data_IF_885785736690
#
_entry.id   IF_885785736690
#
_cell.length_a   1.000
_cell.length_b   1.000
_cell.length_c   1.000
_cell.angle_alpha   90.00
_cell.angle_beta   90.00
_cell.angle_gamma   90.00
#
_symmetry.space_group_name_H-M   'P 1'
#
loop_
_entity.id
_entity.type
_entity.pdbx_description
1 polymer ?
#
# COMPACT_ATOMS: atom_id res chain seq x y z
N UNK A 1 -4.74 -14.59 -22.00
CA UNK A 1 -3.62 -13.35 -21.88
C UNK A 1 -4.12 -12.65 -20.35
N UNK A 2 -3.63 -13.22 -19.62
CA UNK A 2 -4.05 -12.98 -18.11
C UNK A 2 -2.32 -12.12 -17.71
N UNK A 3 -2.37 -10.99 -17.27
CA UNK A 3 -1.24 -10.34 -16.86
C UNK A 3 -1.50 -10.17 -15.49
N UNK A 4 -0.58 -9.18 -14.60
CA UNK A 4 -0.13 -8.71 -13.34
C UNK A 4 0.76 -7.77 -13.43
N UNK A 5 1.13 -6.72 -12.73
CA UNK A 5 2.20 -5.61 -12.37
C UNK A 5 2.46 -5.72 -11.08
N UNK A 6 3.44 -6.29 -10.77
CA UNK A 6 4.11 -5.93 -9.42
C UNK A 6 4.91 -4.58 -9.32
N UNK A 7 4.68 -3.63 -8.24
CA UNK A 7 5.38 -2.65 -7.91
C UNK A 7 6.79 -2.77 -7.28
N UNK A 8 7.34 -2.02 -7.18
CA UNK A 8 8.96 -1.39 -5.87
C UNK A 8 7.69 -1.50 -4.95
N UNK A 9 8.32 -2.10 -3.61
CA UNK A 9 8.02 -2.42 -2.26
C UNK A 9 8.07 -0.83 -1.93
N UNK A 10 8.93 0.12 -1.77
CA UNK A 10 8.79 1.30 -1.18
C UNK A 10 7.72 2.41 -1.78
N UNK A 11 7.84 2.57 -3.22
CA UNK A 11 7.37 3.18 -4.31
C UNK A 11 5.59 2.54 -3.49
N UNK A 12 5.38 1.28 -3.45
CA UNK A 12 3.83 0.94 -3.63
C UNK A 12 3.53 1.31 -2.06
N UNK A 13 4.27 1.27 -0.77
CA UNK A 13 4.10 1.59 0.29
C UNK A 13 3.69 3.41 0.33
N UNK A 14 4.98 4.01 -0.34
CA UNK A 14 4.33 5.44 -0.42
C UNK A 14 3.02 6.07 -1.16
N UNK A 15 2.77 5.16 -2.19
CA UNK A 15 1.57 5.26 -2.85
C UNK A 15 0.55 5.33 -2.51
N UNK A 16 0.50 4.11 -1.54
CA UNK A 16 -0.53 3.16 -0.65
C UNK A 16 -0.87 4.74 0.76
N UNK A 17 0.17 5.43 1.30
CA UNK A 17 -0.08 6.22 1.70
C UNK A 17 -0.27 7.45 1.59
N UNK A 18 0.01 7.82 0.50
CA UNK A 18 -1.08 9.47 -0.55
C UNK A 18 -1.95 9.09 -0.80
N UNK A 19 -2.19 7.77 -1.05
CA UNK A 19 -3.94 7.74 -1.75
C UNK A 19 -4.63 7.62 -0.54
N UNK A 20 -4.33 7.15 1.03
CA UNK A 20 -5.15 7.02 1.87
C UNK A 20 -4.83 8.29 3.23
N UNK A 21 -3.62 8.52 3.34
CA UNK A 21 -3.28 9.33 4.22
C UNK A 21 -3.04 10.68 4.09
N UNK A 22 -2.31 11.08 2.98
CA UNK A 22 -2.28 12.29 2.19
C UNK A 22 -3.46 13.25 2.32
N UNK A 23 -4.30 13.02 1.43
CA UNK A 23 -5.42 13.69 1.63
C UNK A 23 -6.01 14.31 3.01
N UNK A 24 -5.95 14.86 3.70
CA UNK A 24 -6.42 14.99 5.27
C UNK A 24 -7.84 15.33 5.14
N UNK A 25 -8.32 14.89 3.88
CA UNK A 25 -10.09 15.25 3.46
C UNK A 25 -11.02 13.56 4.45
N UNK A 26 -10.05 12.71 4.37
CA UNK A 26 -11.45 11.64 4.79
C UNK A 26 -10.72 11.48 6.79
N UNK A 27 -11.88 11.67 7.73
CA UNK A 27 -11.72 11.41 8.80
C UNK A 27 -11.28 10.06 9.12
N UNK A 28 -11.84 8.95 8.62
CA UNK A 28 -11.16 7.62 8.69
C UNK A 28 -10.04 7.60 8.87
N UNK A 29 -8.75 8.16 7.98
CA UNK A 29 -7.34 8.14 7.69
C UNK A 29 -6.96 8.74 8.88
N UNK A 30 -7.25 9.66 9.06
CA UNK A 30 -6.76 10.98 9.98
C UNK A 30 -5.63 10.38 11.41
N UNK A 31 -4.47 9.98 11.83
CA UNK A 31 -4.36 9.54 12.44
C UNK A 31 -4.14 10.69 14.13
N UNK A 32 -4.57 10.24 15.02
CA UNK A 32 -4.21 10.73 16.00
C UNK A 32 -2.91 11.94 16.43
N UNK A 33 -2.48 11.41 15.78
CA UNK A 33 -0.62 11.26 15.84
C UNK A 33 -0.03 13.01 15.45
N UNK A 34 -0.97 14.13 15.95
CA UNK A 34 -0.32 15.74 15.39
C UNK A 34 1.34 16.09 15.66
N UNK A 35 2.10 14.72 16.32
CA UNK A 35 3.73 15.29 16.55
C UNK A 35 4.47 14.24 15.53
N UNK A 36 4.14 13.56 14.31
CA UNK A 36 4.81 12.40 14.01
C UNK A 36 4.80 13.27 12.14
N UNK A 37 6.14 13.41 11.76
CA UNK A 37 6.22 13.92 10.65
C UNK A 37 6.24 12.74 9.31
N UNK A 38 5.13 13.14 7.93
CA UNK A 38 4.75 12.08 7.24
C UNK A 38 5.54 10.59 7.26
N UNK A 39 6.81 10.94 6.97
CA UNK A 39 7.39 10.21 6.72
C UNK A 39 7.32 8.73 8.20
N UNK A 40 7.91 9.39 9.54
CA UNK A 40 7.31 8.65 10.04
C UNK A 40 5.92 7.62 10.49
N UNK A 41 5.18 8.87 9.84
CA UNK A 41 3.22 8.38 10.04
C UNK A 41 3.72 7.24 9.06
N UNK A 42 4.12 7.08 7.66
CA UNK A 42 3.76 5.88 6.68
C UNK A 42 4.65 4.67 7.43
N UNK A 43 5.80 4.58 8.18
CA UNK A 43 7.04 3.89 8.38
C UNK A 43 5.46 2.91 9.58
N UNK A 44 4.76 3.93 10.02
CA UNK A 44 3.90 3.50 11.27
C UNK A 44 2.68 2.79 10.95
N UNK A 45 2.36 3.64 9.53
CA UNK A 45 0.75 2.74 9.29
C UNK A 45 0.66 2.03 8.36
N UNK A 46 2.11 1.82 7.55
CA UNK A 46 2.91 1.08 6.57
C UNK A 46 2.24 -0.48 6.91
N UNK A 47 1.90 -1.15 6.26
CA UNK A 47 1.60 -2.76 6.37
C UNK A 47 3.25 -3.50 5.98
N UNK A 48 3.06 -4.92 6.61
CA UNK A 48 4.23 -5.91 5.67
C UNK A 48 3.55 -6.70 4.92
N UNK A 49 4.55 -6.92 3.83
CA UNK A 49 4.54 -7.16 2.55
C UNK A 49 3.29 -7.17 1.88
N UNK A 50 2.59 -5.74 1.64
CA UNK A 50 0.94 -5.55 1.33
C UNK A 50 1.18 -6.66 -0.16
N UNK A 51 2.02 -6.69 -1.08
CA UNK A 51 1.22 -7.18 -1.89
C UNK A 51 1.80 -8.76 -1.94
N UNK A 52 2.32 -9.14 -1.85
CA UNK A 52 2.99 -10.83 -1.29
C UNK A 52 1.53 -11.61 -0.62
N UNK A 53 1.38 -10.37 0.56
CA UNK A 53 -0.17 -10.36 0.94
C UNK A 53 -1.64 -10.76 0.65
N UNK A 54 -1.62 -10.04 -0.13
CA UNK A 54 -2.96 -9.81 -1.50
C UNK A 54 -2.78 -10.76 -2.13
N UNK A 55 -1.59 -11.16 -2.39
CA UNK A 55 -1.95 -12.28 -3.50
C UNK A 55 -1.84 -13.91 -3.04
N UNK A 56 -1.64 -13.39 -1.65
CA UNK A 56 -1.55 -15.59 -0.83
C UNK A 56 -2.66 -15.87 -0.45
N UNK A 57 -3.52 -14.59 0.06
CA UNK A 57 -5.09 -14.74 1.05
C UNK A 57 -6.16 -13.74 0.26
N UNK A 58 -5.76 -13.00 -0.92
CA UNK A 58 -7.35 -12.60 -1.50
C UNK A 58 -7.47 -11.09 -0.77
N UNK A 59 -8.13 -10.03 -1.60
CA UNK A 59 -8.63 -8.80 -0.83
C UNK A 59 -9.57 -9.34 0.20
N UNK A 60 -8.92 -9.00 1.58
CA UNK A 60 -10.46 -8.10 2.23
C UNK A 60 -9.64 -6.51 3.28
N UNK A 61 -8.62 -6.23 2.55
CA UNK A 61 -7.19 -5.38 2.88
C UNK A 61 -7.69 -3.95 3.11
N UNK A 62 -8.60 -3.79 2.45
CA UNK A 62 -8.66 -2.20 2.41
C UNK A 62 -10.49 -1.41 2.55
N UNK A 63 -11.43 -2.54 2.22
CA UNK A 63 -12.73 -1.92 2.45
C UNK A 63 -13.71 -2.59 3.55
N UNK A 64 -13.30 -3.58 4.22
CA UNK A 64 -14.53 -3.98 4.71
C UNK A 64 -14.02 -3.99 6.67
N UNK A 65 -13.60 -2.54 6.49
CA UNK A 65 -13.94 -1.54 8.02
C UNK A 65 -15.26 -0.84 7.85
N UNK A 66 -16.24 -1.28 8.88
CA UNK A 66 -17.69 -0.81 8.98
C UNK A 66 -17.41 0.85 8.81
N UNK A 67 -18.14 1.48 7.92
CA UNK A 67 -17.68 2.98 7.87
C UNK A 67 -17.82 3.45 9.25
N UNK A 68 -16.92 4.32 9.49
CA UNK A 68 -17.29 5.21 10.71
C UNK A 68 -19.01 5.46 11.00
N UNK A 69 -19.51 4.91 11.72
CA UNK A 69 -20.85 5.82 12.52
C UNK A 69 -21.40 6.41 12.05
N UNK A 70 -21.95 6.46 10.76
CA UNK A 70 -22.48 8.09 10.22
C UNK A 70 -22.70 8.74 11.37
N UNK A 71 -22.56 9.47 12.44
CA UNK A 71 -22.82 10.56 13.20
C UNK A 71 -23.92 11.35 12.32
N UNK A 72 -24.70 10.96 11.86
CA UNK A 72 -25.67 12.00 11.68
C UNK A 72 -26.20 13.59 12.07
N UNK A 73 -25.46 13.61 12.85
CA UNK A 73 -24.49 15.09 13.30
C UNK A 73 -24.06 15.53 12.21
N UNK A 74 -24.27 16.57 11.66
CA UNK A 74 -23.23 17.47 10.71
C UNK A 74 -22.33 18.25 11.39
N UNK A 75 -21.63 17.80 12.11
CA UNK A 75 -20.67 18.43 13.01
C UNK A 75 -19.15 18.68 11.94
N UNK A 76 -18.87 19.53 11.64
CA UNK A 76 -17.57 20.47 11.31
C UNK A 76 -16.70 19.64 12.05
N UNK A 77 -15.52 19.36 11.40
CA UNK A 77 -14.73 18.44 11.31
C UNK A 77 -13.52 20.21 11.47
N UNK A 78 -14.13 21.36 11.81
CA UNK A 78 -13.45 22.39 11.76
C UNK A 78 -12.89 22.43 13.65
N UNK A 79 -11.48 22.29 13.59
CA UNK A 79 -11.30 22.38 15.08
C UNK A 79 -10.76 23.58 15.67
N UNK A 80 -12.23 23.47 16.28
CA UNK A 80 -12.09 25.08 17.33
C UNK A 80 -11.66 24.85 17.96
N UNK A 81 -10.26 26.08 18.19
CA UNK A 81 -9.33 25.99 19.38
C UNK A 81 -10.22 25.73 20.68
N UNK A 82 -10.80 24.60 21.26
CA UNK A 82 -11.28 25.01 22.97
C UNK A 82 -9.61 24.52 23.55
N UNK A 83 -9.21 25.16 24.68
CA UNK A 83 -7.95 24.64 25.42
C UNK A 83 -8.71 24.05 26.94
N UNK A 84 -8.99 22.68 26.57
CA UNK A 84 -9.38 21.95 27.65
C UNK A 84 -8.62 21.06 28.57
N UNK A 85 -7.64 21.92 29.15
CA UNK A 85 -6.60 20.75 30.02
C UNK A 85 -7.44 19.87 30.73
N UNK A 86 -7.92 18.38 30.00
CA UNK A 86 -8.04 17.36 30.54
C UNK A 86 -6.70 16.61 31.13
N UNK A 87 -6.92 16.50 32.28
CA UNK A 87 -5.39 15.18 33.03
C UNK A 87 -5.81 14.17 32.72
N UNK A 88 -4.92 13.47 31.35
CA UNK A 88 -5.38 12.04 31.36
C UNK A 88 -4.81 11.31 32.74
N UNK A 89 -5.62 10.08 33.43
CA UNK A 89 -5.37 9.32 34.21
C UNK A 89 -4.70 7.88 33.44
N UNK A 90 -3.95 7.77 33.90
CA UNK A 90 -2.74 6.30 33.47
C UNK A 90 -3.48 5.36 33.64
N UNK A 91 -3.92 4.75 34.59
CA UNK A 91 -5.07 3.52 35.19
C UNK A 91 -5.99 3.57 34.11
N UNK A 92 -7.05 4.33 33.96
CA UNK A 92 -8.13 4.60 32.91
C UNK A 92 -7.25 3.64 31.74
N UNK A 93 -6.56 4.19 31.32
CA UNK A 93 -6.47 3.84 29.74
C UNK A 93 -5.92 2.23 29.83
N UNK A 94 -5.25 1.35 30.73
CA UNK A 94 -4.80 -0.24 30.46
C UNK A 94 -6.63 -0.98 30.73
N UNK A 95 -7.39 -0.27 31.60
CA UNK A 95 -8.68 -1.13 31.36
C UNK A 95 -9.36 -0.98 30.28
N UNK A 96 -9.73 -0.01 29.76
CA UNK A 96 -9.86 0.67 28.39
C UNK A 96 -9.48 -0.18 27.11
N UNK A 97 -7.67 -0.22 27.24
CA UNK A 97 -7.26 -1.52 26.29
C UNK A 97 -7.82 -2.79 26.20
N UNK A 98 -8.55 -3.63 27.27
CA UNK A 98 -8.92 -4.99 27.53
C UNK A 98 -10.20 -4.57 26.92
N UNK A 99 -11.15 -3.88 27.54
CA UNK A 99 -12.60 -3.73 26.74
C UNK A 99 -12.41 -3.90 25.18
N UNK A 100 -11.96 -2.96 24.60
CA UNK A 100 -11.73 -2.70 23.24
C UNK A 100 -11.20 -3.41 22.23
N UNK A 101 -10.68 -4.41 22.87
CA UNK A 101 -10.53 -5.74 22.22
C UNK A 101 -11.80 -6.72 21.61
N UNK A 102 -12.29 -6.03 22.57
CA UNK A 102 -13.70 -7.00 22.66
C UNK A 102 -14.85 -6.93 21.35
N UNK A 103 -14.78 -5.29 21.20
CA UNK A 103 -15.76 -4.20 20.71
C UNK A 103 -15.55 -4.15 19.05
N UNK A 104 -13.70 -4.26 18.81
CA UNK A 104 -12.97 -3.95 17.44
C UNK A 104 -12.24 -5.27 17.44
N UNK A 105 -13.21 -6.32 16.20
CA UNK A 105 -12.45 -7.08 15.60
C UNK A 105 -11.48 -6.70 14.49
N UNK A 106 -11.28 -5.95 14.27
CA UNK A 106 -10.37 -5.62 13.14
C UNK A 106 -8.66 -5.64 14.21
N UNK A 107 -8.44 -5.43 15.21
CA UNK A 107 -7.36 -5.71 15.81
C UNK A 107 -6.61 -7.05 15.53
N UNK A 108 -7.69 -7.67 15.75
CA UNK A 108 -6.83 -9.29 15.40
C UNK A 108 -6.80 -9.34 14.06
N UNK A 109 -7.32 -8.73 13.25
CA UNK A 109 -6.96 -8.74 11.54
C UNK A 109 -6.21 -8.06 11.35
N UNK A 110 -5.55 -7.61 12.08
CA UNK A 110 -4.37 -6.19 11.55
C UNK A 110 -3.18 -7.69 12.44
N UNK A 111 -3.50 -8.36 13.36
CA UNK A 111 -2.42 -9.31 13.89
C UNK A 111 -1.81 -10.41 12.89
N UNK A 112 -3.20 -10.99 12.05
CA UNK A 112 -2.89 -12.17 11.20
C UNK A 112 -2.04 -11.57 10.01
N UNK A 113 -2.22 -10.32 9.31
CA UNK A 113 -1.42 -9.77 7.78
C UNK A 113 -0.34 -9.26 8.28
N UNK A 114 0.27 -9.48 9.51
CA UNK A 114 2.31 -9.37 9.85
C UNK A 114 2.84 -11.00 9.65
N UNK A 115 1.54 -11.73 9.99
CA UNK A 115 2.68 -13.16 10.57
C UNK A 115 2.38 -13.98 8.78
N UNK A 116 3.10 -13.64 8.00
CA UNK A 116 3.22 -14.07 6.12
C UNK A 116 4.76 -14.83 6.18
N UNK A 117 4.36 -16.19 5.92
CA UNK A 117 5.40 -17.06 5.95
C UNK A 117 6.07 -17.50 4.87
N UNK A 118 7.23 -17.36 4.65
CA UNK A 118 8.10 -18.10 3.50
C UNK A 118 7.03 -19.12 2.20
N UNK A 119 6.92 -20.13 3.31
CA UNK A 119 5.94 -20.86 2.11
C UNK A 119 4.70 -20.44 1.57
N UNK A 120 4.09 -19.53 1.93
CA UNK A 120 3.09 -18.27 1.31
C UNK A 120 3.76 -17.80 0.40
N UNK A 121 4.55 -16.90 0.87
CA UNK A 121 5.43 -16.54 -0.95
C UNK A 121 5.38 -17.47 -1.45
N UNK A 122 5.92 -18.23 -1.72
CA UNK A 122 6.34 -19.40 -2.52
C UNK A 122 5.27 -19.82 -2.76
N UNK A 123 4.02 -19.70 -2.56
CA UNK A 123 2.93 -20.65 -2.98
C UNK A 123 2.29 -19.36 -4.10
N UNK A 124 2.32 -17.72 -4.08
CA UNK A 124 2.11 -17.14 -4.36
C UNK A 124 2.81 -16.67 -5.64
N UNK A 125 4.37 -17.12 -5.76
CA UNK A 125 5.18 -17.13 -7.10
C UNK A 125 4.72 -17.75 -7.76
N UNK A 126 4.79 -19.38 -7.22
CA UNK A 126 4.34 -20.51 -7.95
C UNK A 126 2.98 -20.15 -8.96
N UNK A 127 2.36 -19.76 -8.18
CA UNK A 127 1.21 -19.48 -8.73
C UNK A 127 0.53 -18.26 -9.35
N UNK A 128 1.50 -17.61 -9.46
CA UNK A 128 1.54 -16.60 -10.47
C UNK A 128 2.38 -16.69 -11.52
N UNK A 129 3.78 -17.80 -12.01
CA UNK A 129 4.45 -18.18 -13.11
C UNK A 129 2.99 -19.53 -13.59
N UNK A 130 2.24 -19.85 -13.08
CA UNK A 130 1.04 -20.81 -13.31
C UNK A 130 -0.25 -20.26 -14.46
N UNK A 131 -0.79 -19.09 -14.03
CA UNK A 131 -1.72 -18.43 -13.92
C UNK A 131 -1.58 -17.07 -15.01
N UNK A 132 -0.20 -16.33 -14.83
CA UNK A 132 0.24 -15.21 -15.65
C UNK A 132 0.79 -15.63 -17.02
N UNK A 133 0.41 -15.27 -17.88
CA UNK A 133 0.96 -14.81 -19.15
C UNK A 133 2.28 -14.03 -19.07
N UNK A 134 1.51 -13.06 -18.54
CA UNK A 134 3.01 -11.88 -18.53
C UNK A 134 3.08 -11.38 -16.87
N UNK A 135 4.31 -11.16 -16.08
CA UNK A 135 4.23 -10.49 -14.85
C UNK A 135 5.11 -9.20 -15.45
N UNK A 136 4.71 -8.04 -15.27
CA UNK A 136 5.51 -6.61 -15.80
C UNK A 136 5.37 -6.32 -14.07
N UNK A 137 6.39 -5.02 -14.14
CA UNK A 137 6.72 -4.21 -13.16
C UNK A 137 6.60 -2.64 -13.21
N UNK A 138 6.42 -2.29 -12.35
CA UNK A 138 5.49 -0.78 -12.58
C UNK A 138 6.69 -0.13 -13.13
N UNK A 139 8.40 -0.01 -12.95
CA UNK A 139 9.50 0.60 -12.83
C UNK A 139 9.55 0.87 -14.72
N UNK A 140 9.10 -0.50 -15.47
CA UNK A 140 9.37 -0.85 -16.95
C UNK A 140 7.91 -0.84 -17.24
N UNK A 141 7.13 -0.41 -16.89
CA UNK A 141 5.23 -0.39 -17.29
C UNK A 141 5.31 0.10 -18.79
N UNK A 142 5.54 1.26 -18.92
CA UNK A 142 5.84 2.44 -20.13
C UNK A 142 6.86 1.23 -21.41
N UNK A 143 7.91 1.03 -20.72
CA UNK A 143 8.75 0.16 -21.77
C UNK A 143 9.06 -1.20 -22.35
N UNK A 144 8.05 -1.89 -21.56
CA UNK A 144 8.15 -3.51 -21.48
C UNK A 144 6.45 -3.89 -21.58
N UNK A 145 5.92 -3.72 -20.33
CA UNK A 145 4.25 -4.10 -20.35
C UNK A 145 3.89 -3.62 -20.81
N UNK A 146 3.23 -2.30 -21.47
CA UNK A 146 2.25 -1.46 -22.29
C UNK A 146 2.65 -1.58 -23.82
N UNK A 147 3.85 -1.66 -24.34
CA UNK A 147 3.94 -2.03 -25.74
C UNK A 147 3.93 -3.36 -26.09
N UNK A 148 4.09 -4.31 -25.16
CA UNK A 148 3.62 -5.86 -25.16
C UNK A 148 2.25 -5.67 -25.23
N UNK A 149 1.19 -5.45 -24.39
CA UNK A 149 0.04 -5.45 -24.45
C UNK A 149 -0.34 -4.81 -25.24
N UNK A 150 -0.30 -3.74 -25.75
CA UNK A 150 -0.78 -2.99 -26.91
C UNK A 150 -0.16 -3.99 -28.37
N UNK A 151 0.51 -4.20 -28.50
CA UNK A 151 1.03 -5.31 -29.46
C UNK A 151 -0.03 -6.67 -29.63
N UNK A 152 -0.40 -6.95 -28.11
CA UNK A 152 -1.34 -7.89 -28.41
C UNK A 152 -2.80 -7.79 -28.87
N UNK A 153 -3.29 -6.52 -28.22
CA UNK A 153 -4.45 -6.08 -28.88
C UNK A 153 -4.86 -5.46 -30.16
N UNK A 154 -3.48 -4.85 -30.57
CA UNK A 154 -3.44 -4.00 -32.19
C UNK A 154 -2.42 -4.78 -33.06
N UNK A 155 -1.94 -5.62 -32.75
CA UNK A 155 -1.09 -6.32 -34.01
C UNK A 155 0.06 -5.09 -33.80
N UNK A 156 0.30 -4.76 -32.70
CA UNK A 156 1.77 -3.26 -33.55
C UNK A 156 2.02 -2.47 -31.91
N UNK A 157 3.05 -2.51 -31.75
CA UNK A 157 3.49 -1.66 -30.43
C UNK A 157 3.80 -0.09 -30.41
N UNK A 158 3.56 0.36 -32.17
CA UNK A 158 3.46 1.96 -32.66
C UNK A 158 2.88 2.64 -31.57
N UNK A 159 1.28 2.47 -31.65
CA UNK A 159 0.33 3.24 -31.15
C UNK A 159 0.10 2.55 -29.84
N UNK A 160 1.08 2.24 -28.96
CA UNK A 160 0.87 2.49 -27.19
C UNK A 160 1.32 3.91 -26.77
N UNK A 161 0.94 5.09 -27.46
CA UNK A 161 1.18 6.38 -27.24
C UNK A 161 0.40 6.59 -26.18
N UNK A 162 1.27 6.78 -25.11
CA UNK A 162 0.32 7.41 -23.77
C UNK A 162 -0.69 8.34 -23.84
N UNK A 163 -1.44 8.29 -23.80
CA UNK A 163 -2.50 9.43 -22.87
C UNK A 163 -1.61 9.76 -21.46
N UNK A 164 -1.13 10.93 -21.26
CA UNK A 164 -0.15 11.71 -20.12
C UNK A 164 -1.74 11.60 -19.31
N UNK A 165 -1.68 10.51 -18.01
CA UNK A 165 -2.52 10.60 -16.93
C UNK A 165 -2.24 11.74 -16.33
N UNK A 166 -3.66 12.35 -16.58
CA UNK A 166 -3.80 13.78 -16.19
C UNK A 166 -2.97 14.57 -14.49
N UNK A 167 -2.49 15.51 -14.93
CA UNK A 167 -1.44 15.83 -13.90
C UNK A 167 -2.18 15.51 -12.67
N UNK A 168 -1.81 14.88 -11.50
CA UNK A 168 -2.25 14.76 -10.07
C UNK A 168 -2.82 15.62 -9.48
N UNK A 169 -4.07 16.05 -9.22
CA UNK A 169 -3.40 17.65 -8.16
C UNK A 169 -2.52 17.70 -7.32
N UNK A 170 -2.52 19.22 -7.41
CA UNK A 170 -1.45 19.95 -6.36
C UNK A 170 -1.31 19.76 -4.96
N UNK A 171 -2.24 18.51 -4.18
CA UNK A 171 -1.72 18.01 -2.76
C UNK A 171 0.01 17.61 -2.78
N UNK A 172 0.26 18.08 -1.81
CA UNK A 172 1.76 17.92 -1.33
C UNK A 172 1.68 15.90 -1.26
N UNK A 173 2.19 15.38 -1.90
CA UNK A 173 2.89 14.11 -1.82
C UNK A 173 3.76 13.99 -1.26
N UNK A 174 4.17 12.81 -0.23
CA UNK A 174 5.16 12.38 0.00
C UNK A 174 6.09 11.42 -0.88
N UNK A 175 7.21 11.58 -1.52
CA UNK A 175 7.77 11.32 -2.64
C UNK A 175 9.05 10.08 -1.71
N UNK A 176 9.49 9.40 -2.36
CA UNK A 176 10.64 8.28 -1.90
C UNK A 176 11.73 8.86 -1.62
N UNK A 177 11.88 10.23 -2.62
CA UNK A 177 13.12 10.53 -2.64
C UNK A 177 12.97 11.76 -0.69
N UNK A 178 11.92 11.84 -0.14
CA UNK A 178 11.89 12.96 0.73
C UNK A 178 12.25 12.07 2.05
N UNK A 179 11.99 10.14 1.86
CA UNK A 179 12.51 10.17 2.97
C UNK A 179 14.02 9.33 3.36
N UNK A 180 13.66 9.49 4.98
CA UNK A 180 15.26 9.27 5.20
C UNK A 180 15.81 7.95 5.10
N UNK A 181 16.94 7.52 4.93
CA UNK A 181 17.75 6.23 5.07
C UNK A 181 16.99 4.89 6.04
N UNK A 182 16.77 5.93 6.98
CA UNK A 182 16.22 4.91 8.44
C UNK A 182 14.90 4.72 7.72
N UNK A 183 14.09 5.44 7.21
CA UNK A 183 12.68 4.93 7.30
C UNK A 183 12.41 4.10 6.06
N UNK A 184 13.91 4.63 4.95
CA UNK A 184 13.42 3.63 3.72
C UNK A 184 13.89 1.99 4.44
N UNK A 185 15.11 1.72 5.13
CA UNK A 185 15.68 0.52 5.93
C UNK A 185 14.03 0.21 6.76
N UNK A 186 13.33 0.95 7.00
CA UNK A 186 11.86 0.40 8.08
C UNK A 186 11.47 -0.37 7.06
N UNK A 187 11.03 0.18 6.21
CA UNK A 187 9.90 0.10 5.12
C UNK A 187 10.58 -1.37 4.66
N UNK A 188 11.97 -1.70 4.23
CA UNK A 188 12.66 -2.72 3.74
C UNK A 188 12.39 -3.66 4.16
N UNK A 189 12.44 -3.96 5.45
CA UNK A 189 12.60 -4.99 6.63
C UNK A 189 10.86 -5.23 6.81
N UNK A 190 9.82 -4.48 6.18
CA UNK A 190 8.34 -4.74 6.61
C UNK A 190 8.20 -5.01 5.18
N UNK A 191 8.68 -5.08 3.78
CA UNK A 191 8.84 -5.83 2.58
C UNK A 191 9.56 -7.04 2.48
N UNK A 192 10.23 -7.79 3.19
CA UNK A 192 10.73 -8.47 2.72
C UNK A 192 10.70 -9.33 1.54
N UNK A 193 9.23 -9.78 1.71
CA UNK A 193 8.52 -11.07 0.81
C UNK A 193 8.30 -10.26 -0.14
N UNK A 194 7.67 -8.89 -0.17
CA UNK A 194 7.86 -8.71 -2.05
C UNK A 194 8.77 -7.90 -2.75
N UNK A 195 10.22 -7.38 -1.80
CA UNK A 195 11.38 -7.92 -2.66
C UNK A 195 12.12 -8.81 -3.13
N UNK A 196 11.86 -9.83 -2.13
CA UNK A 196 11.98 -11.44 -2.64
C UNK A 196 11.30 -11.49 -3.77
N UNK A 197 9.34 -11.56 -3.94
CA UNK A 197 8.85 -12.02 -5.00
C UNK A 197 9.47 -11.08 -6.23
N UNK A 198 9.65 -9.91 -6.09
CA UNK A 198 10.18 -8.89 -7.50
C UNK A 198 11.23 -8.94 -7.31
N UNK A 199 12.18 -9.34 -7.04
CA UNK A 199 13.91 -10.15 -7.28
C UNK A 199 13.56 -11.46 -8.22
N UNK A 200 12.70 -12.47 -7.56
CA UNK A 200 12.68 -13.58 -8.74
C UNK A 200 12.21 -13.25 -10.13
N UNK A 201 10.43 -12.30 -9.89
CA UNK A 201 10.68 -11.53 -11.13
C UNK A 201 11.07 -11.43 -12.45
N UNK A 202 12.48 -10.57 -11.41
CA UNK A 202 13.10 -9.61 -12.49
C UNK A 202 13.86 -10.57 -12.69
N UNK A 203 14.58 -12.20 -12.48
CA UNK A 203 15.25 -13.01 -12.44
C UNK A 203 14.62 -13.65 -14.05
N UNK A 204 13.15 -13.67 -13.68
CA UNK A 204 12.68 -14.62 -15.24
C UNK A 204 11.71 -13.69 -16.41
N UNK A 205 11.32 -12.44 -15.52
CA UNK A 205 11.08 -11.31 -16.60
C UNK A 205 11.89 -10.64 -17.30
N UNK A 206 13.49 -11.02 -17.33
CA UNK A 206 14.44 -10.02 -17.57
C UNK A 206 14.55 -9.86 -19.61
N UNK A 207 13.51 -8.70 -19.93
CA UNK A 207 13.45 -8.70 -21.40
C UNK A 207 14.59 -7.61 -21.53
N UNK A 208 15.77 -7.81 -22.00
CA UNK A 208 16.72 -6.68 -22.15
C UNK A 208 16.24 -6.21 -23.80
N UNK A 209 15.07 -6.27 -24.35
CA UNK A 209 14.68 -5.45 -25.51
C UNK A 209 15.88 -5.95 -26.68
N UNK A 210 16.50 -7.01 -27.19
CA UNK A 210 16.89 -8.02 -27.82
C UNK A 210 15.98 -7.84 -29.20
N UNK A 211 16.15 -7.11 -29.82
CA UNK A 211 15.12 -7.31 -31.51
C UNK A 211 14.77 -8.53 -31.80
N UNK A 212 13.44 -9.34 -31.77
CA UNK A 212 13.72 -10.44 -32.82
C UNK A 212 12.94 -9.83 -33.81
#
# INVERSE_FOLDING_TARGET
FAFTVLRDPIAAQVSFFNYYFAPNRDCRFRPSHANLSDAQRLLQVSYDNPQCLFLARGERTFGDRPACPELDAPQHCDVQGGTHHGRWNRDAVSSQLHATKKEYPWIEMADQRSNLTQHECDRVWRTLQRTMDWIGRTQRLSRETLPLLHRLVYGSAQRAGFTPVGKPSAVTTLKVKDLSDAIVEGLLQKSRWDQELLRRVEAVYNYDGGVV
#
